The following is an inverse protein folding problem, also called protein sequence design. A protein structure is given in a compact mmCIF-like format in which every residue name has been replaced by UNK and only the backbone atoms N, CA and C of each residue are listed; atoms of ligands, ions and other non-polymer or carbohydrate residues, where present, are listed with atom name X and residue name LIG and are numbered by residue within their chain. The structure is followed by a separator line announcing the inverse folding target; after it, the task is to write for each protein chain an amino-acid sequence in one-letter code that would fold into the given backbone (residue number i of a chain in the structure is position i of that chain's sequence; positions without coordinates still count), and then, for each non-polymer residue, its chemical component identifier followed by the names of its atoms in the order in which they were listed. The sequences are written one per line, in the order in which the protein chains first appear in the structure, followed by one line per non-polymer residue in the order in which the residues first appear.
data_IF_300504967407
#
_entry.id   IF_300504967407
#
_cell.length_a   1.000
_cell.length_b   1.000
_cell.length_c   1.000
_cell.angle_alpha   90.00
_cell.angle_beta   90.00
_cell.angle_gamma   90.00
#
_symmetry.space_group_name_H-M   'P 1'
#
loop_
_entity.id
_entity.type
_entity.pdbx_description
1 polymer ?
#
# COMPACT_ATOMS: atom_id res chain seq x y z
N UNK A 1 2.81 28.07 -12.44
CA UNK A 1 3.59 27.55 -11.11
C UNK A 1 4.57 27.67 -12.01
N UNK A 2 5.53 28.39 -11.59
CA UNK A 2 7.22 27.96 -12.18
C UNK A 2 8.04 26.78 -12.42
N UNK A 3 8.73 26.44 -13.59
CA UNK A 3 9.35 25.12 -14.06
C UNK A 3 10.46 25.12 -13.23
N UNK A 4 11.32 26.30 -13.26
CA UNK A 4 12.83 26.65 -12.82
C UNK A 4 12.91 27.40 -11.57
N UNK A 5 13.92 27.29 -10.79
CA UNK A 5 14.33 28.12 -9.92
C UNK A 5 14.89 29.37 -10.45
N UNK A 6 15.52 30.55 -9.67
CA UNK A 6 16.27 31.75 -9.91
C UNK A 6 17.54 31.08 -10.60
N UNK A 7 18.22 30.18 -10.39
CA UNK A 7 19.42 29.89 -10.69
C UNK A 7 19.21 28.97 -12.00
N UNK A 8 17.89 28.86 -12.82
CA UNK A 8 17.27 28.10 -13.61
C UNK A 8 17.34 26.74 -13.37
N UNK A 9 17.96 26.28 -12.46
CA UNK A 9 17.42 24.49 -11.86
C UNK A 9 15.58 23.89 -11.67
N UNK A 10 15.51 23.21 -12.34
CA UNK A 10 13.94 22.62 -12.97
C UNK A 10 13.54 22.18 -11.62
N UNK A 11 12.62 23.17 -10.70
CA UNK A 11 11.72 22.57 -9.87
C UNK A 11 10.76 21.09 -10.23
N UNK A 12 11.15 20.23 -8.70
CA UNK A 12 10.64 19.12 -8.77
C UNK A 12 8.65 19.45 -8.45
N UNK A 13 8.11 18.41 -8.91
CA UNK A 13 6.69 18.76 -8.12
C UNK A 13 7.08 17.61 -7.03
N UNK A 14 6.17 18.62 -6.32
CA UNK A 14 6.14 18.55 -4.58
C UNK A 14 7.01 19.39 -3.89
N UNK A 15 8.00 19.92 -4.66
CA UNK A 15 8.75 21.12 -3.96
C UNK A 15 8.13 22.37 -3.53
N UNK A 16 8.32 22.83 -2.58
CA UNK A 16 7.80 24.33 -1.61
C UNK A 16 8.16 25.08 -2.01
N UNK A 17 7.75 26.03 -3.17
CA UNK A 17 8.60 27.53 -3.08
C UNK A 17 7.53 29.23 -2.64
N UNK A 18 8.51 30.13 -2.39
CA UNK A 18 7.67 30.68 -2.17
C UNK A 18 7.84 32.14 -3.47
N UNK A 19 6.51 32.32 -4.24
CA UNK A 19 6.80 33.49 -4.85
C UNK A 19 6.10 34.19 -5.32
N UNK A 20 5.87 35.55 -5.52
CA UNK A 20 4.94 36.79 -5.76
C UNK A 20 4.46 36.48 -6.98
N UNK A 21 3.15 35.96 -6.57
CA UNK A 21 2.58 35.44 -7.87
C UNK A 21 0.78 36.04 -8.39
N UNK A 22 -0.02 36.39 -9.17
CA UNK A 22 -1.11 37.11 -10.20
C UNK A 22 -1.66 35.35 -9.73
N UNK A 23 -2.71 35.33 -8.63
CA UNK A 23 -3.78 34.54 -8.69
C UNK A 23 -4.83 34.74 -9.35
N UNK A 24 -5.39 33.71 -10.76
CA UNK A 24 -6.31 33.61 -11.06
C UNK A 24 -7.77 32.98 -10.38
N UNK A 25 -8.55 33.52 -10.09
CA UNK A 25 -9.79 33.98 -9.34
C UNK A 25 -10.87 32.64 -9.70
N UNK A 26 -10.58 32.74 -10.91
CA UNK A 26 -11.48 31.07 -11.51
C UNK A 26 -10.87 29.99 -11.13
N UNK A 27 -9.75 29.69 -11.47
CA UNK A 27 -8.91 28.46 -11.31
C UNK A 27 -8.51 28.37 -10.12
N UNK A 28 -7.87 29.57 -9.19
CA UNK A 28 -7.37 29.35 -8.17
C UNK A 28 -5.57 29.25 -8.82
N UNK A 29 -5.21 28.74 -10.49
CA UNK A 29 -3.80 29.04 -10.61
C UNK A 29 -2.88 30.04 -10.50
N UNK A 30 -1.72 29.98 -9.72
CA UNK A 30 -0.73 31.07 -9.64
C UNK A 30 0.36 31.48 -11.04
N UNK A 31 -0.14 32.12 -11.27
CA UNK A 31 1.42 32.63 -12.24
C UNK A 31 2.18 33.64 -11.72
N UNK A 32 3.40 33.32 -11.41
CA UNK A 32 4.68 34.44 -11.02
C UNK A 32 4.40 35.74 -11.74
N UNK A 33 4.52 36.91 -10.87
CA UNK A 33 4.32 38.08 -10.96
C UNK A 33 5.40 38.42 -12.22
N UNK A 34 5.43 39.26 -13.00
CA UNK A 34 6.27 39.72 -13.42
C UNK A 34 7.66 39.97 -13.10
N UNK A 35 8.96 39.66 -12.79
CA UNK A 35 9.79 40.05 -11.79
C UNK A 35 10.21 39.69 -10.95
N UNK A 36 9.14 38.57 -10.60
CA UNK A 36 9.15 37.48 -9.04
C UNK A 36 10.25 36.95 -8.96
N UNK A 37 10.93 37.32 -7.70
CA UNK A 37 11.91 36.24 -6.99
C UNK A 37 11.25 34.98 -6.48
N UNK A 38 11.47 33.49 -7.20
CA UNK A 38 11.09 32.41 -7.05
C UNK A 38 12.08 31.68 -5.61
N UNK A 39 11.72 31.34 -4.11
CA UNK A 39 12.51 31.17 -3.40
C UNK A 39 11.96 29.54 -3.13
N UNK A 40 13.00 28.48 -3.15
CA UNK A 40 12.83 27.50 -2.55
C UNK A 40 13.04 27.37 -1.41
N UNK A 41 11.56 26.94 -0.54
CA UNK A 41 11.64 26.55 0.79
C UNK A 41 11.72 25.22 1.36
N UNK A 42 11.30 23.80 0.15
CA UNK A 42 11.52 22.40 0.54
C UNK A 42 11.54 22.57 -0.64
N UNK A 43 12.48 21.30 -0.85
CA UNK A 43 12.73 20.32 -1.83
C UNK A 43 12.25 19.22 -1.50
N UNK A 44 11.32 18.86 -2.92
CA UNK A 44 10.48 17.60 -3.22
C UNK A 44 11.01 16.71 -2.39
N UNK A 45 10.43 15.47 -1.45
CA UNK A 45 11.10 15.10 -0.32
C UNK A 45 10.56 13.50 -1.55
N UNK A 46 11.68 12.81 -2.09
CA UNK A 46 11.62 11.29 -2.42
C UNK A 46 11.42 10.18 -1.59
N UNK A 47 10.66 9.19 -1.22
CA UNK A 47 10.42 8.25 -0.91
C UNK A 47 11.19 7.14 -0.96
N UNK A 48 11.61 6.61 -2.12
CA UNK A 48 12.99 5.75 -2.12
C UNK A 48 14.48 6.32 -1.31
N UNK A 49 14.76 7.74 -0.37
CA UNK A 49 15.51 7.38 -0.52
C UNK A 49 15.58 7.80 1.09
N UNK A 50 14.34 8.01 2.24
CA UNK A 50 14.40 8.61 3.38
C UNK A 50 14.16 7.57 4.40
N UNK A 51 15.06 7.18 4.87
CA UNK A 51 14.57 5.98 5.67
C UNK A 51 13.30 5.57 6.38
N UNK A 52 12.82 5.92 7.81
CA UNK A 52 12.04 5.75 8.69
C UNK A 52 11.01 6.82 8.35
N UNK A 53 9.74 7.16 7.98
CA UNK A 53 9.49 8.11 7.67
C UNK A 53 8.39 8.07 8.77
N UNK A 54 7.79 9.18 9.81
CA UNK A 54 7.22 9.36 10.83
C UNK A 54 6.51 10.78 10.81
N UNK A 55 5.00 10.68 10.34
CA UNK A 55 4.00 11.58 9.95
C UNK A 55 3.94 12.04 11.11
N UNK A 56 3.72 13.46 11.05
CA UNK A 56 2.96 13.99 12.17
C UNK A 56 1.74 15.29 11.68
N UNK A 57 0.62 14.57 11.24
CA UNK A 57 -0.37 15.04 10.37
C UNK A 57 -1.18 15.73 11.31
N UNK A 58 -1.71 17.16 10.68
CA UNK A 58 -2.59 18.20 11.15
C UNK A 58 -3.99 17.68 10.00
N UNK A 59 -4.83 17.04 10.89
CA UNK A 59 -6.37 17.07 10.26
C UNK A 59 -7.49 17.93 10.44
N UNK A 60 -7.66 19.14 9.20
CA UNK A 60 -8.20 20.32 9.21
C UNK A 60 -9.84 19.59 8.58
N UNK A 61 -10.37 20.00 9.59
CA UNK A 61 -11.92 19.73 9.35
C UNK A 61 -12.99 20.61 8.60
N UNK A 62 -13.39 20.68 7.40
CA UNK A 62 -13.81 21.97 6.88
C UNK A 62 -14.81 22.03 7.39
N UNK A 63 -15.84 23.25 7.76
CA UNK A 63 -17.08 23.64 8.24
C UNK A 63 -17.73 24.66 7.36
N UNK A 64 -18.45 24.68 6.52
CA UNK A 64 -19.23 25.69 5.59
C UNK A 64 -20.72 25.43 6.03
N UNK A 65 -20.72 25.16 7.34
CA UNK A 65 -21.95 25.85 8.07
C UNK A 65 -23.24 26.93 8.12
N UNK A 66 -22.27 27.61 7.77
CA UNK A 66 -22.92 29.08 7.44
C UNK A 66 -23.70 29.46 5.72
N UNK A 67 -23.39 27.91 4.86
CA UNK A 67 -24.18 27.96 3.13
C UNK A 67 -24.99 26.50 3.85
N UNK A 68 -24.97 25.94 5.42
CA UNK A 68 -25.61 24.52 5.23
C UNK A 68 -24.81 23.80 4.35
N UNK A 69 -23.66 23.82 4.67
CA UNK A 69 -22.26 22.53 4.44
C UNK A 69 -21.88 22.10 5.26
N UNK A 70 -22.48 22.23 6.55
CA UNK A 70 -21.39 21.57 7.90
C UNK A 70 -20.38 20.52 7.79
N UNK A 71 -19.66 20.59 8.77
CA UNK A 71 -18.69 19.49 8.25
C UNK A 71 -19.72 17.97 9.39
N UNK A 72 -19.10 16.71 8.75
CA UNK A 72 -20.20 15.60 9.07
C UNK A 72 -19.01 14.67 9.93
N UNK A 73 -17.94 15.34 10.53
CA UNK A 73 -17.30 14.70 11.50
C UNK A 73 -16.48 15.86 12.53
N UNK A 74 -16.12 15.45 13.92
CA UNK A 74 -15.44 15.93 14.73
C UNK A 74 -13.86 15.65 14.90
N UNK A 75 -13.36 16.52 15.65
CA UNK A 75 -11.94 15.99 15.98
C UNK A 75 -11.46 15.10 16.64
N UNK A 76 -12.57 14.05 17.18
CA UNK A 76 -12.47 13.33 18.37
C UNK A 76 -13.06 12.09 17.49
N UNK A 77 -13.96 12.41 16.00
CA UNK A 77 -14.16 10.81 15.58
C UNK A 77 -12.95 11.10 14.51
N UNK A 78 -12.40 11.98 13.96
CA UNK A 78 -11.58 11.97 13.36
C UNK A 78 -9.76 10.96 14.05
N UNK A 79 -9.70 11.71 15.12
CA UNK A 79 -8.55 10.76 16.23
C UNK A 79 -8.97 9.62 15.89
N UNK A 80 -10.05 9.06 16.29
CA UNK A 80 -10.61 7.37 16.65
C UNK A 80 -10.44 6.99 15.05
N UNK A 81 -10.79 7.50 14.06
CA UNK A 81 -10.46 6.90 12.47
C UNK A 81 -9.23 7.06 12.72
N UNK A 82 -7.83 7.49 12.67
CA UNK A 82 -6.76 7.87 12.45
C UNK A 82 -5.69 6.79 13.38
N UNK A 83 -5.91 7.03 14.34
CA UNK A 83 -5.45 6.66 15.83
C UNK A 83 -5.79 5.05 16.17
N UNK A 84 -7.44 5.43 16.25
CA UNK A 84 -8.05 4.02 17.07
C UNK A 84 -8.62 4.67 18.31
N UNK A 85 -9.55 4.07 19.28
CA UNK A 85 -10.35 4.47 19.58
C UNK A 85 -9.71 5.02 20.94
N UNK A 86 -8.30 4.82 21.34
CA UNK A 86 -7.37 4.68 22.53
C UNK A 86 -6.37 6.07 22.22
N UNK A 87 -6.34 6.67 20.76
CA UNK A 87 -6.13 8.04 20.69
C UNK A 87 -4.29 7.13 20.54
N UNK A 88 -3.90 6.13 20.63
CA UNK A 88 -2.41 5.60 20.54
C UNK A 88 -1.90 5.16 19.78
N UNK A 89 -2.57 5.10 18.02
CA UNK A 89 -1.81 4.92 17.08
C UNK A 89 -1.86 2.93 17.24
N UNK A 90 -2.12 2.15 17.93
CA UNK A 90 -2.14 1.12 17.99
C UNK A 90 -3.49 0.26 17.55
N UNK A 91 -4.68 1.37 17.09
CA UNK A 91 -5.45 0.55 16.14
C UNK A 91 -5.54 1.70 14.96
N UNK A 92 -7.03 1.95 13.80
CA UNK A 92 -7.49 2.82 13.13
C UNK A 92 -5.86 2.31 11.50
N UNK A 93 -5.73 3.93 10.84
CA UNK A 93 -5.30 4.20 10.20
C UNK A 93 -3.87 4.01 10.35
N UNK A 94 -3.59 4.39 11.78
CA UNK A 94 -2.37 4.21 12.14
C UNK A 94 -1.07 2.74 12.17
N UNK A 95 -2.26 1.56 12.45
CA UNK A 95 -1.73 0.46 12.54
C UNK A 95 -1.65 0.16 11.17
N UNK A 96 -2.55 0.56 10.37
CA UNK A 96 -1.97 0.24 8.86
C UNK A 96 -0.77 0.26 8.46
N UNK A 97 -1.08 1.47 8.56
CA UNK A 97 0.42 2.05 7.91
C UNK A 97 1.54 1.71 8.69
N UNK A 98 1.72 0.94 9.87
CA UNK A 98 3.08 0.32 10.63
C UNK A 98 2.40 -0.97 9.73
N UNK A 99 1.78 -1.83 9.40
CA UNK A 99 1.55 -3.29 9.14
C UNK A 99 1.92 -3.08 7.77
N UNK A 100 1.55 -2.19 7.05
CA UNK A 100 2.04 -1.92 5.37
C UNK A 100 3.45 -1.90 5.26
N UNK A 101 3.54 -1.07 5.73
CA UNK A 101 4.94 -0.35 6.03
C UNK A 101 6.35 -1.01 6.28
N UNK A 102 6.36 -1.94 7.34
CA UNK A 102 7.20 -3.37 8.25
C UNK A 102 7.46 -2.01 9.30
N UNK A 103 7.02 -0.95 9.67
CA UNK A 103 7.11 0.23 10.92
C UNK A 103 8.02 1.47 10.30
N UNK A 104 8.18 1.25 8.54
CA UNK A 104 8.82 2.19 7.87
C UNK A 104 8.03 3.36 7.43
N UNK A 105 6.59 3.30 7.85
CA UNK A 105 5.73 4.63 7.57
C UNK A 105 4.71 4.71 8.56
N UNK A 106 5.11 5.45 9.69
CA UNK A 106 3.86 5.52 10.75
C UNK A 106 3.77 7.22 11.08
N UNK A 107 2.55 6.79 12.00
CA UNK A 107 2.04 8.47 12.15
C UNK A 107 2.43 8.87 14.20
N UNK A 108 3.01 9.63 14.52
CA UNK A 108 3.41 10.17 15.25
C UNK A 108 1.90 10.50 16.29
N UNK A 109 1.77 10.05 17.01
CA UNK A 109 0.15 9.44 18.22
C UNK A 109 -0.06 11.24 18.71
N UNK A 110 1.37 10.95 19.59
CA UNK A 110 1.60 12.39 20.31
C UNK A 110 1.39 13.96 19.50
N UNK A 111 1.68 13.56 18.34
CA UNK A 111 1.65 14.92 17.84
C UNK A 111 0.81 15.03 16.55
N UNK A 112 -0.02 14.08 16.51
CA UNK A 112 -1.28 14.14 15.47
C UNK A 112 -2.31 14.82 16.03
N UNK A 113 -2.79 16.17 15.40
CA UNK A 113 -4.37 16.91 15.55
C UNK A 113 -4.50 17.15 14.67
N UNK A 114 -6.07 17.12 15.37
CA UNK A 114 -7.76 16.99 14.13
C UNK A 114 -8.32 18.75 14.76
N UNK A 115 -8.85 19.08 13.91
CA UNK A 115 -9.52 20.84 14.12
C UNK A 115 -10.57 20.80 13.51
N UNK A 116 -11.71 21.23 13.92
CA UNK A 116 -13.07 22.09 12.73
C UNK A 116 -12.35 23.45 12.47
N UNK A 117 -12.14 23.90 10.66
CA UNK A 117 -12.33 25.22 10.82
C UNK A 117 -13.37 25.41 9.97
N UNK A 118 -14.15 27.01 10.83
CA UNK A 118 -15.13 27.48 10.01
C UNK A 118 -15.15 28.04 8.82
N UNK A 119 -15.48 28.03 7.78
CA UNK A 119 -15.16 28.49 6.31
C UNK A 119 -16.12 29.22 5.56
N UNK A 120 -15.86 30.08 4.76
CA UNK A 120 -17.26 31.24 3.84
C UNK A 120 -17.27 30.23 2.56
N UNK A 121 -18.66 30.02 2.59
CA UNK A 121 -18.74 29.40 1.00
C UNK A 121 -18.15 30.55 -0.09
N UNK A 122 -17.99 29.66 -1.10
CA UNK A 122 -17.34 30.55 -2.11
C UNK A 122 -17.94 29.41 -3.54
N UNK A 123 -18.53 30.39 -4.74
CA UNK A 123 -18.81 29.65 -5.75
C UNK A 123 -17.50 28.33 -6.15
N UNK A 124 -17.14 29.06 -5.90
CA UNK A 124 -15.37 28.22 -6.22
C UNK A 124 -15.24 26.91 -5.41
N UNK A 125 -15.52 26.56 -3.99
CA UNK A 125 -16.46 25.21 -3.02
C UNK A 125 -17.75 24.44 -3.70
N UNK A 126 -18.72 25.67 -3.60
CA UNK A 126 -19.68 24.71 -3.74
C UNK A 126 -20.26 24.46 -5.01
N UNK A 127 -19.08 24.58 -6.32
CA UNK A 127 -20.00 24.79 -7.29
C UNK A 127 -18.91 24.02 -8.05
N UNK A 128 -17.67 24.35 -8.36
CA UNK A 128 -16.50 23.89 -8.90
C UNK A 128 -15.90 22.88 -7.91
N UNK A 129 -15.92 22.50 -6.87
CA UNK A 129 -15.14 21.36 -6.11
C UNK A 129 -13.32 22.22 -6.22
N UNK A 130 -13.20 23.19 -6.06
CA UNK A 130 -11.55 23.78 -6.11
C UNK A 130 -10.70 23.11 -5.04
N UNK A 131 -10.37 22.18 -4.69
CA UNK A 131 -9.21 21.34 -4.10
C UNK A 131 -8.31 22.39 -3.33
N UNK A 132 -8.05 23.33 -4.32
CA UNK A 132 -7.26 24.50 -3.87
C UNK A 132 -7.75 25.44 -3.05
N UNK A 133 -9.04 25.84 -2.90
CA UNK A 133 -9.73 26.77 -1.98
C UNK A 133 -10.02 26.03 -0.68
N UNK A 134 -10.42 25.15 -0.90
CA UNK A 134 -10.83 24.02 0.39
C UNK A 134 -9.07 24.21 1.04
N UNK A 135 -8.19 23.77 0.15
CA UNK A 135 -6.92 23.79 1.53
C UNK A 135 -6.77 25.14 1.93
N UNK A 136 -7.14 26.20 1.23
CA UNK A 136 -6.60 27.41 1.30
C UNK A 136 -7.40 27.83 2.41
N UNK A 137 -8.55 27.90 2.54
CA UNK A 137 -9.45 28.36 3.86
C UNK A 137 -9.20 27.24 4.90
N UNK A 138 -9.03 25.91 4.61
CA UNK A 138 -8.54 25.36 5.69
C UNK A 138 -7.01 25.72 6.48
N UNK A 139 -6.17 26.14 5.76
CA UNK A 139 -4.73 26.83 5.85
C UNK A 139 -4.96 28.06 7.25
N UNK A 140 -6.20 28.66 6.50
CA UNK A 140 -6.21 30.47 6.92
C UNK A 140 -6.84 29.72 8.47
N UNK A 141 -7.85 29.09 8.54
CA UNK A 141 -8.29 28.90 9.83
C UNK A 141 -7.68 28.32 10.64
N UNK A 142 -6.87 27.08 10.32
CA UNK A 142 -5.92 26.59 11.21
C UNK A 142 -4.77 27.29 11.56
N UNK A 143 -4.02 28.07 10.50
CA UNK A 143 -3.44 29.13 10.94
C UNK A 143 -3.61 30.38 12.15
N UNK A 144 -5.33 30.68 11.94
CA UNK A 144 -5.91 31.65 13.16
C UNK A 144 -6.23 30.85 14.31
N UNK A 145 -6.29 29.35 14.19
CA UNK A 145 -6.49 28.64 15.51
C UNK A 145 -5.38 28.35 16.46
N UNK A 146 -4.30 27.89 15.66
CA UNK A 146 -3.11 27.68 16.14
C UNK A 146 -2.30 28.37 16.24
N UNK A 147 -1.99 29.61 15.81
CA UNK A 147 -0.79 30.32 14.82
C UNK A 147 0.30 29.42 13.87
N UNK A 148 0.97 30.49 13.50
CA UNK A 148 1.82 29.78 12.66
C UNK A 148 2.77 28.99 13.12
N UNK A 149 3.38 29.43 13.80
CA UNK A 149 4.34 28.11 14.61
C UNK A 149 4.04 26.78 15.21
N UNK A 150 3.32 26.43 15.63
CA UNK A 150 2.41 24.93 15.17
C UNK A 150 2.13 24.65 13.81
N UNK A 151 1.26 25.29 13.63
CA UNK A 151 1.23 25.09 12.11
C UNK A 151 2.12 24.39 10.90
N UNK A 152 3.08 25.60 11.53
CA UNK A 152 3.92 24.97 10.19
C UNK A 152 5.15 23.60 10.52
N UNK A 153 4.88 23.16 11.63
CA UNK A 153 5.61 22.40 12.87
C UNK A 153 4.91 20.68 11.84
N UNK A 154 3.70 21.12 11.46
CA UNK A 154 3.33 19.41 11.03
C UNK A 154 3.81 19.30 9.81
N UNK A 155 4.04 17.96 9.36
CA UNK A 155 4.64 17.56 7.96
C UNK A 155 3.51 16.91 7.15
N UNK A 156 1.82 17.12 7.18
CA UNK A 156 1.37 16.48 6.62
C UNK A 156 -0.16 17.35 7.04
N UNK A 157 -0.68 17.89 5.75
CA UNK A 157 -2.28 18.12 5.84
C UNK A 157 -3.34 17.76 5.17
N UNK A 158 -4.24 17.28 6.16
CA UNK A 158 -5.04 16.40 5.65
C UNK A 158 -6.33 17.16 5.90
N UNK A 159 -7.38 17.20 4.40
CA UNK A 159 -8.39 18.15 4.17
C UNK A 159 -9.28 17.27 4.51
N UNK A 160 -10.64 17.33 5.69
CA UNK A 160 -11.84 16.65 5.63
C UNK A 160 -13.00 17.18 5.47
N UNK A 161 -13.29 17.05 4.01
CA UNK A 161 -14.63 18.05 3.35
C UNK A 161 -16.35 17.65 3.95
N UNK A 162 -16.55 18.46 3.99
CA UNK A 162 -18.07 18.27 4.16
C UNK A 162 -18.78 17.43 3.11
N UNK A 163 -19.88 16.25 3.86
CA UNK A 163 -20.45 15.18 3.21
C UNK A 163 -21.48 16.12 2.04
N UNK A 164 -21.70 16.99 2.50
CA UNK A 164 -22.57 17.99 1.83
C UNK A 164 -22.37 18.45 0.25
N UNK A 165 -20.58 17.98 0.05
CA UNK A 165 -19.88 18.38 -1.25
C UNK A 165 -19.94 17.78 -2.16
N UNK A 166 -20.42 16.01 -1.66
CA UNK A 166 -20.05 15.13 -2.66
C UNK A 166 -21.21 15.17 -4.06
N UNK A 167 -21.97 15.79 -4.31
CA UNK A 167 -22.42 16.29 -5.62
C UNK A 167 -22.00 17.10 -6.68
N UNK A 168 -20.81 17.62 -5.87
CA UNK A 168 -19.35 18.37 -7.14
C UNK A 168 -17.87 18.35 -6.73
N UNK A 169 -17.98 17.63 -5.85
CA UNK A 169 -16.51 16.87 -5.88
C UNK A 169 -16.63 15.06 -6.15
N UNK A 170 -16.37 15.10 -7.42
CA UNK A 170 -16.41 13.40 -8.19
C UNK A 170 -16.01 12.57 -7.35
N UNK A 171 -14.80 12.87 -6.32
CA UNK A 171 -13.69 12.19 -5.68
C UNK A 171 -13.98 11.56 -4.46
N UNK A 172 -13.38 10.45 -3.86
CA UNK A 172 -13.21 10.15 -2.70
C UNK A 172 -12.13 10.09 -1.63
N UNK A 173 -11.08 10.69 -2.44
CA UNK A 173 -9.70 10.54 -1.69
C UNK A 173 -9.33 11.36 -3.22
N UNK A 174 -8.40 12.85 -2.81
CA UNK A 174 -7.69 13.50 -3.97
C UNK A 174 -5.93 13.69 -2.87
N UNK A 175 -5.19 13.79 -3.69
CA UNK A 175 -3.80 14.25 -3.19
C UNK A 175 -3.01 14.74 -3.99
N UNK A 176 -1.62 15.26 -3.62
CA UNK A 176 -0.63 15.79 -4.08
C UNK A 176 0.24 14.79 -4.39
N UNK A 177 0.62 14.66 -5.98
CA UNK A 177 1.65 13.68 -6.14
C UNK A 177 2.89 14.36 -7.11
N UNK A 178 3.81 14.51 -6.32
CA UNK A 178 4.09 14.26 -4.63
C UNK A 178 3.61 15.50 -4.09
N UNK A 179 3.78 15.33 -2.35
CA UNK A 179 3.09 16.44 -1.78
C UNK A 179 3.29 15.66 -0.18
N UNK A 180 2.53 16.74 -0.06
CA UNK A 180 1.90 16.73 2.28
C UNK A 180 0.44 16.87 2.07
N UNK A 181 -0.22 17.07 1.01
CA UNK A 181 -1.59 17.74 1.30
C UNK A 181 -2.32 16.37 0.48
N UNK A 182 -3.54 15.96 1.57
CA UNK A 182 -4.62 15.00 1.04
C UNK A 182 -6.13 15.81 0.98
N UNK A 183 -6.63 15.75 0.51
CA UNK A 183 -8.19 16.01 0.72
C UNK A 183 -9.08 14.15 0.72
N UNK A 184 -9.91 14.22 2.04
CA UNK A 184 -10.79 12.97 1.90
C UNK A 184 -12.00 13.53 2.21
N UNK A 185 -13.12 12.92 1.34
CA UNK A 185 -14.48 13.09 1.53
C UNK A 185 -14.48 12.66 2.81
N UNK A 186 -16.10 13.24 3.74
CA UNK A 186 -16.54 12.26 4.89
C UNK A 186 -17.72 11.81 4.11
N UNK A 187 -17.28 10.34 3.32
CA UNK A 187 -17.82 9.16 3.41
C UNK A 187 -17.50 7.81 3.38
N UNK A 188 -18.38 6.82 3.69
CA UNK A 188 -17.69 5.60 4.21
C UNK A 188 -16.59 5.18 3.07
N UNK A 189 -16.77 5.58 1.60
CA UNK A 189 -15.83 5.50 0.58
C UNK A 189 -14.50 5.94 0.90
N UNK A 190 -14.43 7.40 1.31
CA UNK A 190 -13.75 8.49 1.86
C UNK A 190 -12.89 8.36 3.13
N UNK A 191 -12.67 9.14 4.09
CA UNK A 191 -12.18 9.13 5.47
C UNK A 191 -12.64 8.33 5.87
N UNK A 192 -13.29 7.79 6.29
CA UNK A 192 -13.47 6.35 6.91
C UNK A 192 -12.90 4.88 6.27
N UNK A 193 -12.77 4.38 5.08
CA UNK A 193 -11.77 3.42 4.29
C UNK A 193 -10.25 3.98 4.34
N UNK A 194 -9.54 3.00 5.36
CA UNK A 194 -8.44 3.32 5.93
C UNK A 194 -7.50 3.12 4.61
N UNK A 195 -8.48 2.28 3.48
CA UNK A 195 -7.70 1.75 1.90
C UNK A 195 -7.74 3.36 0.98
N UNK A 196 -8.26 3.97 1.21
CA UNK A 196 -8.34 5.39 0.62
C UNK A 196 -7.84 6.14 1.44
N UNK A 197 -7.36 6.38 2.74
CA UNK A 197 -6.27 7.05 3.44
C UNK A 197 -5.10 6.41 3.01
N UNK A 198 -4.87 5.55 3.21
CA UNK A 198 -3.43 5.17 2.67
C UNK A 198 -3.06 5.64 0.88
N UNK A 199 -3.81 5.38 0.49
CA UNK A 199 -4.27 5.27 -1.41
C UNK A 199 -3.44 7.27 -1.26
N UNK A 200 -4.36 8.34 -1.10
CA UNK A 200 -4.17 9.93 -1.05
C UNK A 200 -3.02 9.98 -0.22
N UNK A 201 -2.26 9.26 0.59
CA UNK A 201 -1.34 9.62 1.62
C UNK A 201 -0.18 9.07 0.76
N UNK A 202 0.04 7.97 0.20
CA UNK A 202 1.30 7.63 -0.78
C UNK A 202 1.34 7.96 -1.53
N UNK A 203 0.55 8.20 -2.70
CA UNK A 203 0.67 9.56 -3.33
C UNK A 203 1.45 10.78 -3.14
N UNK A 204 1.49 11.32 -2.26
CA UNK A 204 2.34 12.22 -1.47
C UNK A 204 4.01 11.49 -1.67
N UNK A 205 4.46 10.33 -1.56
CA UNK A 205 5.31 9.72 -1.87
C UNK A 205 5.50 9.07 -3.46
N UNK A 206 4.77 9.62 -4.56
CA UNK A 206 5.01 9.30 -5.96
C UNK A 206 4.53 8.07 -6.07
N UNK A 207 3.72 7.41 -5.37
CA UNK A 207 3.37 6.06 -5.78
C UNK A 207 1.63 6.74 -6.67
N UNK A 208 1.25 6.19 -8.32
CA UNK A 208 0.32 6.41 -8.59
C UNK A 208 -0.39 5.01 -8.32
N UNK A 209 -1.69 5.44 -9.50
CA UNK A 209 -2.36 4.61 -9.47
C UNK A 209 -2.47 3.13 -9.84
N UNK A 210 -3.17 1.65 -9.08
CA UNK A 210 -2.94 0.40 -9.89
C UNK A 210 -4.04 0.14 -11.01
N UNK A 211 -3.69 -0.82 -11.29
CA UNK A 211 -4.12 -1.02 -13.09
C UNK A 211 -4.53 -2.30 -12.49
N UNK A 212 -5.80 -2.75 -13.29
CA UNK A 212 -6.18 -4.69 -13.62
C UNK A 212 -6.76 -4.51 -14.99
N UNK A 213 -6.47 -5.24 -15.90
CA UNK A 213 -6.96 -5.04 -17.42
C UNK A 213 -7.24 -4.02 -17.96
N UNK A 214 -6.14 -3.41 -18.24
CA UNK A 214 -5.88 -1.97 -18.97
C UNK A 214 -6.60 -0.51 -18.59
N UNK A 215 -7.47 -1.10 -16.82
CA UNK A 215 -8.25 0.04 -16.02
C UNK A 215 -7.71 0.42 -14.73
N UNK A 216 -7.62 1.36 -14.86
CA UNK A 216 -6.88 2.43 -13.71
C UNK A 216 -8.08 1.95 -12.65
N UNK A 217 -7.41 1.89 -11.31
CA UNK A 217 -8.09 1.46 -10.06
C UNK A 217 -8.66 0.67 -10.36
N UNK A 218 -8.61 -0.38 -10.89
CA UNK A 218 -9.58 -2.15 -11.07
C UNK A 218 -8.25 -3.21 -10.26
N UNK A 219 -7.34 -2.60 -9.95
CA UNK A 219 -6.52 -3.28 -9.45
C UNK A 219 -7.40 -3.38 -7.42
N UNK A 220 -7.80 -4.42 -7.30
CA UNK A 220 -8.18 -4.79 -6.08
C UNK A 220 -7.23 -5.41 -4.85
N UNK A 221 -6.17 -5.45 -5.24
CA UNK A 221 -5.37 -6.00 -4.49
C UNK A 221 -4.40 -5.17 -3.75
N UNK A 222 -4.56 -4.22 -3.98
CA UNK A 222 -3.85 -3.16 -3.28
C UNK A 222 -4.44 -2.23 -3.07
N UNK A 223 -3.88 -1.01 -1.65
CA UNK A 223 -4.52 -0.15 -1.87
C UNK A 223 -4.86 1.47 -3.11
N UNK A 224 -3.62 1.07 -4.04
CA UNK A 224 -3.41 1.85 -4.97
C UNK A 224 -4.64 1.79 -6.18
N UNK A 225 -5.30 0.54 -5.90
CA UNK A 225 -6.50 0.44 -6.63
C UNK A 225 -7.64 1.01 -6.51
N UNK A 226 -8.63 -0.03 -6.28
CA UNK A 226 -9.89 -0.27 -5.27
C UNK A 226 -9.80 -1.46 -3.58
N UNK A 227 -8.53 -2.01 -3.31
CA UNK A 227 -8.26 -2.73 -2.69
C UNK A 227 -8.39 -2.22 -1.12
N UNK A 228 -8.83 -2.82 -0.17
CA UNK A 228 -8.32 -2.42 1.34
C UNK A 228 -7.72 -3.68 1.41
N UNK A 229 -6.33 -3.11 0.62
CA UNK A 229 -5.20 -4.26 1.02
C UNK A 229 -3.88 -3.28 1.25
N UNK A 230 -2.62 -3.68 1.60
CA UNK A 230 -1.41 -3.12 1.20
C UNK A 230 -1.04 -3.15 0.15
N UNK A 231 -0.04 -1.78 0.07
CA UNK A 231 0.63 -1.62 -1.63
C UNK A 231 1.38 -3.30 -2.27
N UNK A 232 1.29 -3.19 -3.27
CA UNK A 232 1.74 -4.63 -3.76
C UNK A 232 3.58 -4.57 -3.84
N UNK A 233 3.34 -5.60 -4.56
CA UNK A 233 4.94 -5.98 -4.35
C UNK A 233 5.71 -4.22 -5.34
N UNK A 234 5.53 -3.93 -6.27
CA UNK A 234 6.03 -3.02 -7.02
C UNK A 234 5.75 -1.79 -5.97
N UNK A 235 4.95 -1.41 -5.68
CA UNK A 235 4.93 -0.25 -4.87
C UNK A 235 5.59 -0.32 -3.33
N UNK A 236 5.84 -1.55 -2.50
CA UNK A 236 6.59 -1.54 -1.70
C UNK A 236 7.88 -1.73 -2.10
N UNK A 237 8.20 -1.68 -3.04
CA UNK A 237 9.86 -2.25 -3.32
C UNK A 237 10.04 -0.39 -3.67
N UNK A 238 9.41 -0.14 -4.60
CA UNK A 238 9.07 1.87 -4.51
C UNK A 238 9.66 2.49 -3.78
N UNK A 239 8.89 2.42 -2.75
CA UNK A 239 9.05 3.44 -1.30
C UNK A 239 9.48 2.49 -0.52
N UNK A 240 10.76 1.68 -0.78
CA UNK A 240 11.86 0.75 -0.38
C UNK A 240 11.23 0.45 0.90
N UNK A 241 9.78 0.07 1.28
CA UNK A 241 9.46 -0.66 2.13
C UNK A 241 9.95 -2.56 2.55
N UNK A 242 9.77 -3.02 1.19
CA UNK A 242 10.73 -4.03 1.17
C UNK A 242 11.61 -4.36 0.33
N UNK A 243 12.67 -5.68 0.61
CA UNK A 243 13.67 -6.14 -0.39
C UNK A 243 13.40 -7.33 -0.81
N UNK A 244 13.59 -7.03 -2.25
CA UNK A 244 13.54 -8.93 -3.24
C UNK A 244 14.51 -9.95 -2.09
N UNK A 245 14.00 -10.99 -2.47
CA UNK A 245 14.67 -12.28 -2.08
C UNK A 245 15.81 -12.42 -2.60
N UNK A 246 16.58 -13.23 -1.67
CA UNK A 246 18.07 -13.24 -2.54
C UNK A 246 18.36 -13.78 -3.99
N UNK A 247 18.82 -13.38 -4.52
CA UNK A 247 18.98 -13.12 -5.93
C UNK A 247 18.40 -13.18 -6.87
N UNK A 248 16.91 -12.61 -6.33
CA UNK A 248 15.35 -12.19 -6.89
C UNK A 248 15.48 -10.45 -7.15
N UNK A 249 16.86 -9.89 -7.26
CA UNK A 249 16.67 -8.23 -7.83
C UNK A 249 16.35 -7.88 -9.25
N UNK A 250 17.09 -9.31 -9.89
CA UNK A 250 17.15 -8.99 -11.34
C UNK A 250 16.93 -10.52 -12.04
N UNK A 251 15.44 -11.21 -12.03
CA UNK A 251 15.66 -12.27 -12.52
C UNK A 251 15.59 -12.15 -14.07
N UNK A 252 16.67 -12.78 -14.66
CA UNK A 252 17.30 -12.47 -16.15
C UNK A 252 17.49 -13.96 -16.83
N UNK A 253 17.72 -13.78 -18.04
CA UNK A 253 18.40 -14.69 -18.84
C UNK A 253 19.45 -15.16 -18.39
N UNK A 254 20.32 -15.10 -17.64
CA UNK A 254 21.42 -15.16 -17.21
C UNK A 254 21.20 -15.98 -15.50
N UNK A 255 20.30 -15.81 -15.21
CA UNK A 255 19.54 -16.13 -13.82
C UNK A 255 18.56 -17.57 -14.12
N UNK A 256 17.81 -17.44 -15.33
CA UNK A 256 16.50 -18.42 -15.62
C UNK A 256 16.91 -18.74 -16.64
N UNK A 257 17.56 -20.19 -17.10
CA UNK A 257 17.45 -20.64 -18.45
C UNK A 257 16.25 -21.50 -18.73
N UNK A 258 16.32 -21.10 -19.60
CA UNK A 258 15.20 -21.95 -20.79
C UNK A 258 14.89 -23.56 -19.95
N UNK A 259 13.58 -23.79 -19.80
CA UNK A 259 13.45 -25.37 -19.23
C UNK A 259 14.04 -25.18 -17.58
N UNK A 260 14.63 -24.76 -17.25
CA UNK A 260 15.06 -24.64 -16.05
C UNK A 260 14.34 -24.17 -14.84
N UNK A 261 13.93 -25.06 -13.98
CA UNK A 261 13.34 -24.06 -13.14
C UNK A 261 14.09 -23.88 -12.28
N UNK A 262 13.66 -22.03 -11.27
CA UNK A 262 14.09 -21.91 -10.39
C UNK A 262 13.18 -21.49 -9.48
N UNK A 263 13.47 -21.99 -7.90
CA UNK A 263 12.58 -22.51 -6.99
C UNK A 263 13.43 -21.30 -5.84
N UNK A 264 12.14 -20.51 -5.18
CA UNK A 264 12.24 -19.43 -3.89
C UNK A 264 11.15 -19.96 -3.13
N UNK A 265 11.30 -19.67 -1.38
CA UNK A 265 10.67 -19.74 -0.39
C UNK A 265 10.50 -18.10 -0.07
N UNK A 266 9.00 -17.58 -0.52
CA UNK A 266 8.77 -16.84 -0.49
C UNK A 266 7.70 -16.17 0.80
N UNK A 267 7.74 -15.57 1.98
CA UNK A 267 7.00 -15.51 2.85
C UNK A 267 5.72 -14.46 2.59
N UNK A 268 4.82 -14.67 2.99
CA UNK A 268 4.06 -13.80 2.90
C UNK A 268 4.15 -12.23 3.01
N UNK A 269 3.58 -11.24 2.62
CA UNK A 269 4.19 -9.79 2.44
C UNK A 269 3.55 -9.00 4.00
N UNK A 270 2.71 -9.50 4.79
CA UNK A 270 2.49 -9.49 5.66
C UNK A 270 3.41 -9.31 7.18
N UNK A 271 3.97 -11.20 6.90
CA UNK A 271 5.39 -11.20 7.41
C UNK A 271 6.31 -10.71 8.04
N UNK A 272 6.89 -9.96 6.68
CA UNK A 272 8.47 -9.43 7.06
C UNK A 272 8.38 -8.17 5.81
N UNK A 273 9.36 -7.30 5.53
CA UNK A 273 9.25 -6.22 4.75
C UNK A 273 10.97 -7.43 3.71
N UNK A 274 11.05 -8.37 4.28
CA UNK A 274 12.37 -8.49 3.94
C UNK A 274 12.45 -9.62 3.01
N UNK A 275 12.88 -10.01 1.95
CA UNK A 275 13.15 -10.90 0.71
C UNK A 275 11.71 -11.72 0.79
N UNK A 276 10.82 -10.64 0.30
CA UNK A 276 9.58 -11.06 0.31
C UNK A 276 8.64 -10.92 -1.40
N UNK A 277 9.81 -10.78 -1.97
CA UNK A 277 9.18 -10.57 -3.19
C UNK A 277 10.18 -11.28 -4.38
N UNK A 278 9.67 -11.35 -5.90
CA UNK A 278 10.64 -11.66 -6.84
C UNK A 278 10.59 -10.67 -7.69
N UNK A 279 11.51 -10.15 -8.62
CA UNK A 279 11.67 -9.25 -9.44
C UNK A 279 12.06 -9.96 -11.10
N UNK A 280 11.12 -10.32 -11.82
CA UNK A 280 11.39 -10.50 -13.11
C UNK A 280 11.83 -9.94 -14.32
N UNK A 281 12.98 -9.65 -15.15
CA UNK A 281 13.30 -8.30 -15.96
C UNK A 281 13.50 -9.32 -17.07
N UNK A 282 12.12 -9.42 -18.23
CA UNK A 282 12.06 -10.57 -19.15
C UNK A 282 13.21 -10.04 -20.38
N UNK A 283 14.60 -9.93 -20.43
CA UNK A 283 15.18 -9.48 -21.34
C UNK A 283 15.40 -10.50 -22.99
N UNK A 284 14.85 -11.63 -22.53
CA UNK A 284 14.91 -12.72 -23.44
C UNK A 284 13.78 -12.45 -24.66
N UNK A 285 12.52 -11.04 -23.87
CA UNK A 285 11.29 -10.63 -24.95
C UNK A 285 11.85 -9.69 -26.02
N UNK A 286 11.65 -10.04 -27.10
CA UNK A 286 12.23 -9.01 -27.98
C UNK A 286 11.07 -7.58 -27.71
N UNK A 287 10.16 -7.57 -26.88
CA UNK A 287 9.64 -6.54 -26.62
C UNK A 287 10.60 -5.69 -25.51
N UNK A 288 11.32 -6.35 -24.41
CA UNK A 288 11.84 -5.82 -23.49
C UNK A 288 12.72 -4.84 -23.92
N UNK A 289 13.53 -4.24 -25.54
CA UNK A 289 13.90 -3.75 -26.15
C UNK A 289 13.63 -2.02 -26.41
N UNK A 290 12.30 -2.37 -26.25
CA UNK A 290 11.19 -1.32 -26.31
C UNK A 290 11.09 -0.50 -25.65
N UNK A 291 11.04 1.29 -25.32
CA UNK A 291 10.73 2.03 -24.24
C UNK A 291 9.23 1.55 -23.56
N UNK A 292 8.64 1.51 -24.89
CA UNK A 292 6.70 1.51 -23.98
C UNK A 292 6.38 0.22 -23.96
N UNK A 293 6.63 -0.90 -24.43
CA UNK A 293 6.91 -2.22 -24.02
C UNK A 293 7.41 -3.29 -23.44
N UNK A 294 8.60 -2.83 -23.00
CA UNK A 294 9.21 -2.98 -21.83
C UNK A 294 8.40 -3.72 -20.83
N UNK A 295 8.40 -4.83 -20.12
CA UNK A 295 7.51 -5.03 -18.84
C UNK A 295 8.46 -5.64 -17.86
N UNK A 296 8.83 -5.36 -16.20
CA UNK A 296 9.38 -6.14 -15.28
C UNK A 296 8.35 -6.40 -14.74
N UNK A 297 8.44 -7.86 -14.09
CA UNK A 297 7.32 -8.55 -13.45
C UNK A 297 7.50 -8.23 -12.17
N UNK A 298 6.79 -8.28 -11.35
CA UNK A 298 6.67 -8.27 -9.44
C UNK A 298 5.80 -9.50 -8.99
N UNK A 299 6.48 -10.13 -8.32
CA UNK A 299 5.56 -11.50 -7.84
C UNK A 299 5.93 -11.58 -6.24
N UNK A 300 4.90 -11.70 -5.41
CA UNK A 300 4.91 -11.48 -3.66
C UNK A 300 4.02 -12.51 -3.46
N UNK A 301 3.79 -13.45 -2.09
CA UNK A 301 2.75 -14.05 -1.89
C UNK A 301 2.05 -13.09 -1.11
N UNK A 302 0.49 -13.22 -1.07
CA UNK A 302 -0.40 -12.30 -0.35
C UNK A 302 -1.03 -13.25 0.57
N UNK A 303 -1.54 -13.45 1.56
CA UNK A 303 -2.47 -13.85 2.71
C UNK A 303 -3.50 -12.98 3.57
N UNK A 304 -4.67 -12.67 3.81
CA UNK A 304 -5.60 -11.77 4.51
C UNK A 304 -5.74 -12.46 5.72
N UNK A 305 -3.92 -11.49 6.04
CA UNK A 305 -3.53 -11.37 7.33
C UNK A 305 -3.11 -9.54 7.44
N UNK A 306 -3.92 -9.43 8.45
CA UNK A 306 -2.93 -8.01 9.33
C UNK A 306 -3.28 -6.83 8.40
N UNK A 307 -2.48 -5.95 7.96
CA UNK A 307 -2.67 -5.14 7.05
C UNK A 307 -3.61 -5.62 5.48
N UNK A 308 -3.49 -7.03 5.06
CA UNK A 308 -4.29 -7.52 4.04
C UNK A 308 -5.74 -8.02 4.52
N UNK A 309 -6.10 -8.08 5.60
CA UNK A 309 -7.45 -8.37 6.59
C UNK A 309 -8.20 -8.58 5.73
N UNK A 310 -8.52 -7.74 4.50
CA UNK A 310 -10.03 -7.52 4.18
C UNK A 310 -9.36 -7.77 2.48
N UNK A 311 -8.27 -8.54 2.09
CA UNK A 311 -7.89 -9.08 0.65
C UNK A 311 -8.80 -10.10 0.25
N UNK A 312 -9.22 -9.72 -1.18
CA UNK A 312 -10.23 -10.49 -1.52
C UNK A 312 -10.11 -11.76 -1.74
N UNK A 313 -10.76 -13.01 -2.18
CA UNK A 313 -10.31 -14.38 -2.36
C UNK A 313 -9.56 -14.67 -3.02
N UNK A 314 -10.04 -13.65 -4.39
CA UNK A 314 -9.49 -13.59 -5.76
C UNK A 314 -7.72 -13.94 -5.87
N UNK A 315 -7.34 -12.82 -4.37
CA UNK A 315 -5.52 -12.51 -4.63
C UNK A 315 -5.35 -13.23 -3.32
N UNK A 316 -6.12 -13.10 -2.39
CA UNK A 316 -5.94 -13.99 -1.20
C UNK A 316 -5.22 -15.69 -0.96
N UNK A 317 -4.15 -16.21 -0.17
CA UNK A 317 -3.32 -16.80 0.20
C UNK A 317 -3.16 -17.56 -1.38
N UNK A 318 -2.43 -17.16 -2.39
CA UNK A 318 -1.82 -16.88 -3.78
C UNK A 318 -0.67 -16.01 -4.04
N UNK A 319 0.34 -16.37 -4.94
CA UNK A 319 1.58 -15.69 -5.92
C UNK A 319 0.67 -14.33 -6.42
N UNK A 320 0.52 -13.55 -5.97
CA UNK A 320 0.43 -12.37 -7.00
C UNK A 320 1.49 -11.88 -7.76
N UNK A 321 0.69 -11.43 -9.21
CA UNK A 321 2.02 -11.10 -10.26
C UNK A 321 1.34 -10.02 -10.54
N UNK A 322 2.29 -8.70 -10.77
CA UNK A 322 2.05 -7.33 -11.28
C UNK A 322 3.05 -7.10 -12.20
N UNK A 323 2.92 -6.56 -13.31
CA UNK A 323 3.69 -6.08 -14.52
C UNK A 323 3.71 -4.19 -14.30
N UNK A 324 5.13 -3.88 -14.62
CA UNK A 324 5.32 -2.76 -14.73
C UNK A 324 6.13 -2.37 -15.54
N UNK A 325 5.83 -1.00 -16.25
CA UNK A 325 6.83 -0.08 -17.30
C UNK A 325 8.20 -0.47 -17.01
N UNK A 326 9.03 -1.58 -17.87
CA UNK A 326 10.34 -1.83 -17.40
C UNK A 326 11.50 -0.44 -17.52
N UNK A 327 11.57 0.16 -18.55
CA UNK A 327 12.03 1.38 -18.92
C UNK A 327 12.09 2.39 -17.46
N UNK A 328 11.22 2.92 -17.10
CA UNK A 328 10.57 3.23 -16.37
C UNK A 328 11.38 2.77 -14.34
N UNK A 329 10.90 1.94 -14.41
CA UNK A 329 11.49 0.59 -13.18
C UNK A 329 12.66 0.68 -12.95
N UNK A 330 13.56 0.63 -14.27
CA UNK A 330 14.99 0.40 -14.15
C UNK A 330 15.71 1.91 -14.12
N UNK A 331 14.89 3.03 -14.69
CA UNK A 331 15.49 4.08 -14.41
C UNK A 331 15.08 4.51 -13.00
N UNK A 332 14.36 4.22 -12.13
CA UNK A 332 14.34 4.32 -10.63
C UNK A 332 15.40 4.18 -9.91
N UNK A 333 15.40 5.67 -9.05
CA UNK A 333 14.88 7.09 -8.70
C UNK A 333 15.47 8.23 -9.61
N UNK A 334 15.60 8.27 -10.79
CA UNK A 334 16.23 9.01 -11.41
C UNK A 334 15.14 10.41 -11.32
N UNK A 335 15.38 11.45 -11.89
CA UNK A 335 14.15 12.48 -11.78
C UNK A 335 13.41 12.21 -12.76
N UNK A 336 13.87 11.64 -13.75
CA UNK A 336 13.29 11.42 -15.36
C UNK A 336 11.91 10.33 -14.61
N UNK A 337 11.73 9.71 -13.77
CA UNK A 337 10.65 8.43 -13.57
C UNK A 337 10.32 8.82 -12.09
N UNK A 338 10.87 9.12 -11.51
CA UNK A 338 10.73 9.33 -9.70
C UNK A 338 9.25 9.94 -9.92
N UNK A 339 8.12 10.59 -10.69
CA UNK A 339 6.80 11.46 -10.67
C UNK A 339 5.89 11.08 -12.13
N UNK A 340 6.65 9.55 -12.79
CA UNK A 340 5.67 9.20 -13.29
C UNK A 340 4.84 7.78 -12.94
N UNK A 341 3.64 7.80 -13.87
CA UNK A 341 2.87 6.34 -13.26
C UNK A 341 4.01 5.30 -14.33
N UNK A 342 4.12 4.30 -13.72
CA UNK A 342 4.73 3.00 -13.98
C UNK A 342 3.82 2.00 -14.56
N UNK A 343 2.34 2.41 -14.54
CA UNK A 343 1.21 1.54 -14.78
C UNK A 343 1.39 0.05 -14.14
N UNK A 344 1.46 -0.13 -12.80
CA UNK A 344 1.38 -1.47 -12.30
C UNK A 344 0.33 -2.06 -12.32
N UNK A 345 0.13 -3.10 -12.85
CA UNK A 345 -1.18 -4.11 -13.57
C UNK A 345 -0.75 -5.21 -12.68
N UNK A 346 -1.96 -5.59 -11.85
CA UNK A 346 -2.54 -6.85 -11.45
C UNK A 346 -2.30 -7.80 -13.28
N UNK A 347 -1.60 -8.70 -12.83
CA UNK A 347 -1.97 -9.66 -14.05
C UNK A 347 -2.61 -11.18 -13.95
N UNK A 348 -2.14 -11.43 -12.68
CA UNK A 348 -2.56 -12.94 -12.36
C UNK A 348 -2.38 -13.77 -10.69
N UNK A 349 -3.05 -14.34 -10.17
CA UNK A 349 -2.47 -15.10 -8.84
C UNK A 349 -2.50 -16.30 -8.90
N UNK A 350 -1.59 -17.28 -8.87
CA UNK A 350 -1.15 -18.47 -8.37
C UNK A 350 -1.39 -19.01 -6.92
N UNK A 351 -2.74 -20.01 -7.22
CA UNK A 351 -2.78 -20.75 -5.77
C UNK A 351 -1.41 -21.58 -5.92
N UNK A 352 -1.32 -22.32 -4.61
CA UNK A 352 -0.63 -23.03 -4.14
C UNK A 352 -1.42 -24.46 -4.39
N UNK A 353 0.19 -25.42 -4.88
CA UNK A 353 -0.06 -26.44 -6.06
C UNK A 353 -1.04 -26.61 -7.49
N UNK A 354 -0.32 -25.20 -7.49
CA UNK A 354 -1.10 -24.63 -8.76
C UNK A 354 0.15 -23.96 -9.96
N UNK A 355 0.05 -24.05 -10.98
CA UNK A 355 0.73 -23.29 -12.05
C UNK A 355 0.23 -22.48 -12.96
N UNK A 356 0.88 -21.07 -13.17
CA UNK A 356 0.22 -20.29 -14.49
C UNK A 356 0.80 -20.35 -15.55
N UNK A 357 0.69 -20.07 -17.22
CA UNK A 357 1.53 -19.61 -18.01
C UNK A 357 1.33 -18.48 -18.09
N UNK A 358 1.86 -17.35 -18.42
CA UNK A 358 2.00 -16.19 -18.66
C UNK A 358 3.07 -16.46 -19.89
N UNK A 359 2.38 -16.15 -20.92
CA UNK A 359 2.47 -16.22 -22.66
C UNK A 359 3.10 -15.78 -23.14
N UNK A 360 2.73 -14.11 -22.32
CA UNK A 360 3.31 -12.82 -23.27
C UNK A 360 4.72 -12.76 -22.70
N UNK A 361 5.55 -13.46 -21.22
CA UNK A 361 6.38 -13.35 -21.16
C UNK A 361 7.05 -14.68 -21.05
N UNK A 362 6.41 -15.88 -21.69
CA UNK A 362 7.30 -17.19 -22.03
C UNK A 362 8.39 -17.43 -20.77
N UNK A 363 6.80 -17.04 -19.78
CA UNK A 363 7.47 -17.68 -17.74
C UNK A 363 5.55 -18.37 -17.62
N UNK A 364 6.47 -19.34 -16.85
CA UNK A 364 5.58 -20.48 -15.99
C UNK A 364 5.95 -19.82 -14.44
N UNK A 365 5.14 -19.16 -13.68
CA UNK A 365 5.00 -19.29 -12.22
C UNK A 365 4.17 -20.46 -11.51
N UNK A 366 4.68 -20.69 -10.62
CA UNK A 366 4.64 -22.07 -9.90
C UNK A 366 4.08 -21.57 -8.40
N UNK A 367 2.87 -22.00 -7.99
CA UNK A 367 2.56 -21.69 -6.78
C UNK A 367 2.90 -23.60 -6.04
N UNK A 368 4.26 -23.79 -5.23
CA UNK A 368 4.28 -24.38 -4.63
C UNK A 368 3.61 -25.11 -3.33
N UNK A 369 4.32 -25.91 -2.90
CA UNK A 369 4.05 -26.14 -1.28
C UNK A 369 3.73 -24.82 -0.26
N UNK A 370 3.18 -24.64 0.47
CA UNK A 370 3.09 -23.92 1.78
C UNK A 370 4.47 -24.77 2.90
N UNK A 371 5.86 -24.32 2.96
CA UNK A 371 6.59 -24.89 3.87
C UNK A 371 7.18 -24.32 5.19
N UNK A 372 6.46 -23.28 5.27
CA UNK A 372 5.63 -22.77 6.95
C UNK A 372 4.62 -21.98 6.88
N UNK A 373 4.41 -21.64 8.26
CA UNK A 373 3.01 -20.49 8.60
C UNK A 373 3.40 -19.68 7.12
N UNK A 374 2.37 -19.38 6.16
CA UNK A 374 2.36 -18.34 5.41
C UNK A 374 3.81 -18.26 5.09
N UNK A 375 4.51 -19.11 4.24
CA UNK A 375 5.63 -18.83 3.70
C UNK A 375 5.28 -19.95 2.68
N UNK A 376 5.36 -19.20 1.11
CA UNK A 376 5.01 -20.51 -0.12
C UNK A 376 6.30 -20.90 -0.74
N UNK A 377 6.60 -21.54 -0.82
CA UNK A 377 8.03 -22.23 -2.47
C UNK A 377 7.27 -21.76 -3.60
N UNK A 378 7.67 -20.61 -3.97
CA UNK A 378 7.39 -20.70 -5.52
C UNK A 378 8.35 -20.69 -6.37
N UNK A 379 8.13 -21.35 -7.98
CA UNK A 379 9.01 -21.92 -8.40
C UNK A 379 8.87 -21.12 -10.48
N UNK A 380 9.84 -20.43 -10.74
CA UNK A 380 9.89 -19.66 -12.09
C UNK A 380 10.34 -20.49 -12.95
N UNK A 381 10.18 -20.90 -14.30
CA UNK A 381 10.78 -21.14 -14.98
C UNK A 381 10.30 -20.55 -16.88
N UNK A 382 11.40 -20.59 -17.44
CA UNK A 382 10.92 -19.40 -18.73
C UNK A 382 11.21 -21.02 -19.83
N UNK A 383 10.54 -20.54 -21.25
CA UNK A 383 10.47 -21.44 -22.53
C UNK A 383 10.80 -20.47 -23.28
N UNK A 384 10.96 -21.24 -24.44
CA UNK A 384 11.29 -20.24 -25.83
C UNK A 384 10.71 -20.82 -26.49
N UNK A 385 9.69 -21.96 -27.16
CA UNK A 385 8.53 -22.36 -27.62
C UNK A 385 7.39 -22.27 -27.38
N UNK A 386 7.43 -23.53 -25.79
CA UNK A 386 6.62 -23.74 -24.66
C UNK A 386 6.21 -24.06 -24.12
N UNK A 387 5.60 -24.31 -22.98
CA UNK A 387 5.24 -24.10 -21.34
C UNK A 387 5.80 -25.77 -21.47
N UNK A 388 5.68 -26.54 -22.34
CA UNK A 388 5.85 -28.00 -22.03
C UNK A 388 7.55 -28.20 -21.86
N UNK A 389 8.37 -27.19 -22.08
CA UNK A 389 9.65 -27.13 -21.79
C UNK A 389 10.20 -27.02 -20.04
N UNK A 390 9.37 -26.77 -19.87
CA UNK A 390 9.11 -26.73 -17.95
C UNK A 390 8.71 -27.53 -17.16
N UNK A 391 9.22 -28.33 -16.05
CA UNK A 391 8.83 -29.38 -15.68
C UNK A 391 7.05 -29.42 -15.15
N UNK A 392 6.66 -30.08 -15.03
CA UNK A 392 5.08 -30.08 -14.70
C UNK A 392 5.32 -29.68 -12.72
N UNK A 393 4.40 -29.27 -12.43
CA UNK A 393 4.39 -29.40 -10.87
C UNK A 393 4.63 -30.29 -9.77
N UNK A 394 4.05 -31.19 -10.09
CA UNK A 394 4.26 -32.93 -9.39
C UNK A 394 5.50 -33.37 -9.53
N UNK A 395 6.76 -32.47 -10.26
CA UNK A 395 7.94 -33.09 -10.52
C UNK A 395 8.86 -31.84 -9.74
N UNK A 396 8.17 -30.83 -9.70
CA UNK A 396 8.65 -30.17 -8.32
C UNK A 396 8.34 -30.26 -6.84
N UNK A 397 7.30 -30.70 -7.07
CA UNK A 397 6.66 -30.50 -5.37
C UNK A 397 5.94 -32.09 -5.58
N UNK A 398 6.79 -33.02 -5.15
CA UNK A 398 6.46 -34.19 -5.06
C UNK A 398 5.28 -34.61 -3.69
N UNK A 399 4.44 -34.73 -3.54
CA UNK A 399 3.19 -34.85 -2.97
C UNK A 399 4.33 -36.13 -2.20
N UNK A 400 4.22 -35.53 -1.05
CA UNK A 400 4.17 -36.52 0.50
C UNK A 400 3.59 -37.73 0.15
N UNK A 401 4.49 -39.09 0.25
CA UNK A 401 3.62 -40.26 0.06
C UNK A 401 2.19 -40.43 1.68
N UNK A 402 0.55 -40.98 1.35
CA UNK A 402 -0.27 -40.70 1.83
C UNK A 402 0.60 -41.27 3.21
N UNK A 403 0.26 -40.45 4.87
CA UNK A 403 0.21 -40.74 5.70
C UNK A 403 0.19 -42.82 5.76
N UNK A 404 0.76 -43.46 6.72
CA UNK A 404 1.03 -44.60 6.86
C UNK A 404 -0.31 -45.58 7.30
N UNK A 405 -1.14 -46.08 7.34
CA UNK A 405 -2.24 -46.63 8.18
C UNK A 405 -1.78 -46.38 9.68
N UNK A 406 -2.74 -45.95 10.26
CA UNK A 406 -2.17 -46.22 11.75
C UNK A 406 -2.20 -47.74 11.95
N UNK A 407 -1.20 -47.28 13.16
CA UNK A 407 -1.24 -48.80 13.49
C UNK A 407 -2.01 -49.78 14.28
N UNK A 408 -2.35 -51.22 13.67
CA UNK A 408 -3.67 -51.58 14.09
C UNK A 408 -3.19 -51.33 15.66
N UNK A 409 -5.27 -51.04 16.31
CA UNK A 409 -5.01 -50.68 17.81
C UNK A 409 -4.45 -51.85 18.99
N UNK A 410 -3.92 -51.83 20.19
CA UNK A 410 -3.19 -53.08 20.46
C UNK A 410 -4.33 -53.88 21.02
N UNK A 411 -4.35 -55.06 20.91
CA UNK A 411 -5.62 -55.40 21.93
C UNK A 411 -6.22 -55.07 22.89
N UNK A 412 -7.11 -55.42 23.69
CA UNK A 412 -7.86 -54.48 24.90
C UNK A 412 -6.88 -55.10 25.82
N UNK A 413 -6.35 -54.12 26.65
CA UNK A 413 -6.03 -54.59 28.25
C UNK A 413 -6.75 -55.32 28.78
N UNK A 414 -6.17 -56.61 29.49
CA UNK A 414 -6.69 -57.90 30.30
C UNK A 414 -7.58 -56.83 31.38
N UNK A 415 -8.92 -56.99 31.46
CA UNK A 415 -9.31 -56.61 32.86
C UNK A 415 -8.79 -56.52 34.17
N UNK A 416 -8.85 -55.21 34.60
CA UNK A 416 -7.79 -54.74 35.80
C UNK A 416 -8.30 -56.17 37.13
N UNK A 417 -7.48 -56.68 37.73
CA UNK A 417 -7.38 -57.61 38.77
C UNK A 417 -8.93 -56.61 39.62
N UNK A 418 -9.39 -57.34 40.45
CA UNK A 418 -10.64 -57.14 41.36
C UNK A 418 -9.85 -56.64 42.80
N UNK A 419 -10.25 -55.50 43.25
CA UNK A 419 -10.06 -54.69 44.71
C UNK A 419 -10.24 -55.82 45.67
N UNK A 420 -9.31 -55.89 46.59
CA UNK A 420 -9.44 -56.85 47.75
C UNK A 420 -10.61 -56.49 48.80
N UNK A 421 -11.20 -57.04 49.32
CA UNK A 421 -12.05 -56.93 49.86
C UNK A 421 -12.12 -56.01 51.17
N UNK A 422 -12.78 -54.93 51.24
CA UNK A 422 -12.28 -53.61 51.85
C UNK A 422 -12.48 -54.85 53.99
N UNK A 423 -11.33 -54.66 54.26
CA UNK A 423 -11.58 -54.95 56.07
C UNK A 423 -12.36 -54.03 56.76
N UNK A 424 -13.84 -54.49 57.02
CA UNK A 424 -14.71 -53.77 58.31
C UNK A 424 -13.78 -53.50 59.60
N UNK A 425 -13.29 -52.88 59.73
CA UNK A 425 -12.93 -52.57 60.89
C UNK A 425 -13.77 -52.77 62.51
N UNK A 426 -13.37 -53.65 63.31
CA UNK A 426 -14.44 -53.29 64.46
C UNK A 426 -14.25 -52.56 65.09
N UNK A 427 -15.92 -52.24 65.99
CA UNK A 427 -15.76 -51.22 66.45
C UNK A 427 -15.33 -51.33 67.97
N UNK A 428 -14.62 -50.40 68.61
CA UNK A 428 -14.00 -50.23 69.56
C UNK A 428 -15.40 -49.83 70.67
N UNK A 429 -16.08 -50.35 72.14
CA UNK A 429 -16.60 -49.71 72.79
C UNK A 429 -16.17 -48.47 73.75
N UNK A 430 -17.02 -47.81 74.13
CA UNK A 430 -16.43 -46.82 75.49
C UNK A 430 -16.65 -47.01 76.58
N UNK A 431 -15.78 -46.95 78.03
CA UNK A 431 -16.36 -47.23 79.16
C UNK A 431 -17.89 -45.95 79.29
#
# INVERSE_FOLDING_TARGET
MPSTDPNGKHLLPGTVVSVDCIMDPATGQCSPAPGSAIVVLAEAVFAATSGNVTQRPLVIILDYGSCGLSAGLTPSDVRSIFLGASGDGSTGVARKYAQCSYGKFTINATAFMAITVPANCTTSVTSSCSWWTLSQNGDAGARAALGIALFSSFTNYIYVVPPGLSSVCPWAGLALLPGRQVWLMTSTYGVRRWGTVMQETIHNYGLWHSWQNGVEYNDYSTAMGRGEACPNAAEISRLGWATPAEGAEAINSAVLRAGTPRTFVLPATYLTGDNNYLRVTPDWMASYKSAVSAKNLYLAVRVAVAGDSLLDPYYASKVNVHEVNATMDNGYPTAAYVNTDLQIQFIDAVPSYSQKTLTDYKLVVYGGAWVANDTLRVHLCRFTLSAAECPSLSSLEPVPPPPLPPPPSPPPSPPSPRPPPVSVGTPHSPA
#
